data_IF_979252539020
#
_entry.id   IF_979252539020
#
_cell.length_a   1.000
_cell.length_b   1.000
_cell.length_c   1.000
_cell.angle_alpha   90.00
_cell.angle_beta   90.00
_cell.angle_gamma   90.00
#
_symmetry.space_group_name_H-M   'P 1'
#
loop_
_entity.id
_entity.type
_entity.pdbx_description
1 polymer ?
#
# COMPACT_ATOMS: atom_id res chain seq x y z
N UNK A 1 -11.55 3.83 20.96
CA UNK A 1 -10.72 3.11 19.37
C UNK A 1 -9.34 3.78 19.25
N UNK A 2 -8.58 2.84 18.66
CA UNK A 2 -7.04 4.11 18.65
C UNK A 2 -6.32 3.52 17.68
N UNK A 3 -6.86 2.90 16.72
CA UNK A 3 -6.39 2.81 15.73
C UNK A 3 -7.47 2.95 14.02
N UNK A 4 -7.15 3.47 13.13
CA UNK A 4 -7.61 3.52 11.91
C UNK A 4 -7.24 2.68 10.91
N UNK A 5 -7.46 1.76 10.27
CA UNK A 5 -6.72 0.97 8.64
C UNK A 5 -7.46 1.24 8.03
N UNK A 6 -7.25 1.46 6.59
CA UNK A 6 -7.44 1.94 5.65
C UNK A 6 -7.22 0.73 4.66
N UNK A 7 -7.72 0.49 3.64
CA UNK A 7 -7.59 -0.77 2.78
C UNK A 7 -8.45 -0.28 1.65
N UNK A 8 -8.19 -1.58 0.65
CA UNK A 8 -8.97 -1.69 -1.13
C UNK A 8 -10.46 -2.16 0.03
N UNK A 9 -11.54 -1.19 -0.32
CA UNK A 9 -13.11 -1.51 0.29
C UNK A 9 -14.06 -1.37 -1.11
N UNK A 10 -14.37 -1.97 -1.66
CA UNK A 10 -14.86 -2.39 -2.92
C UNK A 10 -16.43 -1.78 -2.41
N UNK A 11 -17.06 -1.44 -1.16
CA UNK A 11 -18.19 -0.82 -0.57
C UNK A 11 -17.89 0.44 0.34
N UNK A 12 -16.69 1.18 0.10
CA UNK A 12 -16.60 2.10 0.85
C UNK A 12 -17.73 3.08 0.45
N UNK A 13 -18.17 3.65 1.86
CA UNK A 13 -19.85 4.59 1.66
C UNK A 13 -19.46 5.66 2.76
N UNK A 14 -20.55 6.67 3.08
CA UNK A 14 -20.14 7.77 3.39
C UNK A 14 -20.39 7.50 4.55
N UNK A 15 -20.69 6.25 5.41
CA UNK A 15 -20.76 6.15 7.06
C UNK A 15 -19.53 5.80 7.18
N UNK A 16 -18.87 4.94 6.81
CA UNK A 16 -17.61 4.23 6.85
C UNK A 16 -16.53 5.41 6.90
N UNK A 17 -16.96 6.32 5.95
CA UNK A 17 -15.65 8.01 5.91
C UNK A 17 -15.74 8.37 7.20
N UNK A 18 -17.08 8.94 7.74
CA UNK A 18 -17.49 9.64 8.55
C UNK A 18 -16.82 9.30 9.76
N UNK A 19 -17.53 7.96 10.04
CA UNK A 19 -16.82 7.08 11.41
C UNK A 19 -15.46 7.04 11.08
N UNK A 20 -14.94 6.46 10.38
CA UNK A 20 -13.17 7.19 10.30
C UNK A 20 -12.42 8.28 10.63
N UNK A 21 -13.39 9.24 10.10
CA UNK A 21 -12.85 10.99 10.49
C UNK A 21 -12.85 10.92 11.80
N UNK A 22 -14.60 10.59 12.39
CA UNK A 22 -14.69 11.22 13.80
C UNK A 22 -13.25 10.58 14.47
N UNK A 23 -12.72 9.11 14.67
CA UNK A 23 -11.87 8.29 15.03
C UNK A 23 -10.28 8.84 15.17
N UNK A 24 -10.36 9.56 13.38
CA UNK A 24 -8.72 10.05 13.33
C UNK A 24 -9.08 11.62 14.04
N UNK A 25 -9.93 12.12 13.88
CA UNK A 25 -10.24 13.59 14.65
C UNK A 25 -9.83 12.98 16.24
N UNK A 26 -10.15 12.51 16.92
CA UNK A 26 -9.89 11.70 18.27
C UNK A 26 -8.45 11.37 18.29
N UNK A 27 -7.37 11.45 18.00
CA UNK A 27 -6.32 11.17 17.94
C UNK A 27 -6.20 9.83 17.29
N UNK A 28 -6.79 8.58 16.78
CA UNK A 28 -6.61 7.28 16.25
C UNK A 28 -5.69 7.36 15.38
N UNK A 29 -4.14 6.69 15.43
CA UNK A 29 -3.50 6.58 14.54
C UNK A 29 -3.99 5.94 12.89
N UNK A 30 -3.50 6.72 12.22
CA UNK A 30 -3.67 6.06 10.18
C UNK A 30 -2.90 5.73 9.74
N UNK A 31 -3.56 4.43 9.23
CA UNK A 31 -2.63 3.48 8.77
C UNK A 31 -3.44 3.40 7.44
N UNK A 32 -2.41 2.48 6.25
CA UNK A 32 -3.45 2.19 5.10
C UNK A 32 -2.32 1.08 5.08
N UNK A 33 -3.15 -0.06 4.28
CA UNK A 33 -2.26 -1.27 4.12
C UNK A 33 -1.33 -1.00 3.09
N UNK A 34 -1.74 -0.06 1.95
CA UNK A 34 -0.96 0.47 0.78
C UNK A 34 -1.75 1.94 -0.17
N UNK A 35 -0.90 3.06 -0.80
CA UNK A 35 -1.50 3.87 -1.12
C UNK A 35 -1.45 3.86 -2.93
N UNK A 36 -1.58 2.59 -3.19
CA UNK A 36 -2.18 2.49 -4.51
C UNK A 36 -3.28 2.58 -5.22
N UNK A 37 -3.10 3.66 -6.30
CA UNK A 37 -3.98 4.73 -6.89
C UNK A 37 -5.08 3.76 -7.69
N UNK A 38 -4.35 2.61 -8.09
CA UNK A 38 -5.20 1.54 -9.52
C UNK A 38 -5.06 -0.11 -8.95
N UNK A 39 -5.93 -0.65 -9.06
CA UNK A 39 -5.90 -1.97 -9.40
C UNK A 39 -6.18 -2.40 -10.41
N UNK A 40 -5.24 -3.27 -11.23
CA UNK A 40 -5.43 -3.94 -12.55
C UNK A 40 -6.73 -5.35 -12.07
N UNK A 41 -7.38 -5.07 -12.95
CA UNK A 41 -8.54 -5.71 -13.21
C UNK A 41 -9.38 -6.31 -14.61
N UNK A 42 -9.29 -7.58 -15.11
CA UNK A 42 -9.63 -7.63 -16.65
C UNK A 42 -9.37 -7.16 -17.72
N UNK A 43 -7.93 -6.54 -17.49
CA UNK A 43 -7.59 -5.72 -18.89
C UNK A 43 -7.97 -4.19 -18.24
N UNK A 44 -8.24 -3.77 -17.46
CA UNK A 44 -8.60 -2.42 -17.38
C UNK A 44 -7.82 -2.13 -15.83
N UNK A 45 -8.47 -0.72 -15.21
CA UNK A 45 -7.94 -0.31 -13.95
C UNK A 45 -9.26 0.12 -12.94
N UNK A 46 -9.27 -0.03 -12.10
CA UNK A 46 -10.40 -0.06 -11.33
C UNK A 46 -9.16 0.60 -10.02
N UNK A 47 -9.88 1.75 -9.11
CA UNK A 47 -9.80 2.54 -8.01
C UNK A 47 -8.94 1.57 -7.01
N UNK A 48 -7.59 1.41 -6.60
CA UNK A 48 -7.13 0.89 -5.53
C UNK A 48 -7.69 1.44 -4.25
N UNK A 49 -6.63 0.51 -3.41
CA UNK A 49 -6.79 1.36 -1.93
C UNK A 49 -5.85 2.84 -1.64
N UNK A 50 -5.33 3.15 -2.29
CA UNK A 50 -4.85 4.30 -2.16
C UNK A 50 -6.65 5.74 -2.58
N UNK A 51 -6.86 5.40 -3.64
CA UNK A 51 -7.98 6.22 -4.34
C UNK A 51 -9.30 5.69 -3.40
N UNK A 52 -9.39 4.65 -2.71
CA UNK A 52 -10.50 4.54 -1.60
C UNK A 52 -10.32 5.28 -0.47
N UNK A 53 -9.06 5.89 -0.11
CA UNK A 53 -8.44 6.48 1.24
C UNK A 53 -8.40 7.57 1.27
N UNK A 54 -8.31 8.13 -0.23
CA UNK A 54 -8.29 10.28 -0.59
C UNK A 54 -9.44 10.95 0.12
N UNK A 55 -10.52 10.62 0.20
CA UNK A 55 -11.75 11.52 1.26
C UNK A 55 -10.88 11.58 2.71
N UNK A 56 -10.61 10.95 3.25
CA UNK A 56 -10.23 11.11 4.27
C UNK A 56 -8.67 11.43 4.71
N UNK A 57 -7.93 11.47 3.37
CA UNK A 57 -6.84 11.73 4.12
C UNK A 57 -6.58 13.47 3.61
N UNK A 58 -7.92 14.13 2.34
CA UNK A 58 -7.85 14.91 1.82
C UNK A 58 -8.90 15.73 3.18
N UNK A 59 -10.10 14.99 4.43
CA UNK A 59 -10.68 15.46 5.37
C UNK A 59 -9.71 16.38 6.60
N UNK A 60 -8.88 14.86 6.78
CA UNK A 60 -7.67 14.74 7.80
C UNK A 60 -6.58 15.90 7.88
N UNK A 61 -6.00 16.14 6.71
CA UNK A 61 -4.52 17.06 6.24
C UNK A 61 -3.22 16.06 6.50
N UNK A 62 -3.65 14.77 6.92
CA UNK A 62 -2.70 14.55 7.04
C UNK A 62 -2.01 12.91 6.11
N UNK A 63 -1.49 12.06 5.43
CA UNK A 63 -1.32 11.01 4.89
C UNK A 63 -1.18 9.71 5.95
N UNK A 64 -1.74 8.57 5.69
CA UNK A 64 -1.67 7.28 6.62
C UNK A 64 0.17 6.94 6.78
N UNK A 65 0.18 5.88 7.89
CA UNK A 65 1.71 5.53 7.49
C UNK A 65 1.09 3.95 6.46
N UNK A 66 1.78 3.95 5.58
CA UNK A 66 1.83 2.94 4.84
C UNK A 66 2.53 1.49 5.46
N UNK A 67 1.57 0.27 5.26
CA UNK A 67 2.22 -0.87 6.07
C UNK A 67 2.76 -1.79 4.90
N UNK A 68 1.88 -1.64 3.52
CA UNK A 68 2.44 -2.04 2.59
C UNK A 68 3.86 -1.63 1.40
N UNK A 69 4.38 -2.37 0.39
CA UNK A 69 5.23 -1.42 -0.44
C UNK A 69 5.45 -0.22 -0.83
N UNK A 70 6.28 0.68 -0.66
CA UNK A 70 7.35 -0.01 -0.61
C UNK A 70 8.17 0.10 1.34
N UNK A 71 6.82 0.12 1.77
CA UNK A 71 7.43 0.15 3.82
C UNK A 71 8.62 -0.90 4.02
N UNK A 72 9.14 -0.72 4.79
CA UNK A 72 10.34 -1.41 5.32
C UNK A 72 9.71 -2.46 6.29
N UNK A 73 8.66 -1.86 7.07
CA UNK A 73 7.36 -2.85 7.68
C UNK A 73 7.52 -3.93 7.01
N UNK A 74 7.07 -4.23 5.98
CA UNK A 74 6.44 -5.26 5.43
C UNK A 74 7.40 -6.34 4.67
N UNK A 75 9.14 -5.66 4.46
CA UNK A 75 10.10 -5.89 4.49
C UNK A 75 10.41 -7.07 5.95
N UNK A 76 10.26 -6.05 6.94
CA UNK A 76 10.52 -6.89 8.47
C UNK A 76 9.88 -8.07 8.71
N UNK A 77 8.15 -8.00 8.38
CA UNK A 77 7.38 -8.71 8.39
C UNK A 77 7.31 -10.35 7.42
N UNK A 78 7.91 -9.93 6.55
CA UNK A 78 8.56 -11.28 5.43
C UNK A 78 9.48 -11.40 6.02
N UNK A 79 10.62 -11.15 5.63
CA UNK A 79 11.96 -11.75 6.58
C UNK A 79 11.75 -12.41 8.03
N UNK A 80 10.84 -11.94 8.73
CA UNK A 80 10.82 -12.84 10.15
C UNK A 80 9.46 -13.73 10.08
N UNK A 81 8.99 -13.90 9.11
CA UNK A 81 7.82 -15.25 8.56
C UNK A 81 9.08 -16.36 8.08
N UNK A 82 9.80 -15.69 7.15
CA UNK A 82 10.06 -16.91 5.83
C UNK A 82 11.65 -16.90 5.85
N UNK A 83 12.60 -16.39 6.65
CA UNK A 83 13.55 -16.16 6.95
C UNK A 83 14.51 -16.29 5.71
N UNK A 84 14.41 -15.46 4.56
CA UNK A 84 14.44 -15.39 3.38
C UNK A 84 16.23 -14.69 3.74
N UNK A 85 17.26 -15.28 3.08
CA UNK A 85 18.70 -15.03 2.40
C UNK A 85 18.09 -13.45 1.85
N UNK A 86 18.09 -12.34 1.77
CA UNK A 86 17.72 -11.08 1.05
C UNK A 86 19.35 -10.91 -0.37
N UNK A 87 19.99 -11.58 -0.48
CA UNK A 87 21.17 -11.24 -1.27
C UNK A 87 20.98 -12.27 -2.53
N UNK A 88 20.11 -13.36 -1.82
CA UNK A 88 19.27 -14.26 -3.24
C UNK A 88 18.14 -14.63 -3.50
N UNK A 89 17.08 -13.31 -2.58
CA UNK A 89 16.02 -13.38 -3.29
C UNK A 89 15.80 -12.41 -4.48
N UNK A 90 14.98 -12.46 -5.14
CA UNK A 90 14.55 -11.33 -6.46
C UNK A 90 12.91 -10.31 -5.91
N UNK A 91 12.76 -9.69 -5.99
CA UNK A 91 11.29 -8.62 -6.25
C UNK A 91 10.82 -8.87 -7.94
N UNK A 92 9.98 -9.40 -8.26
CA UNK A 92 9.18 -9.46 -9.28
C UNK A 92 7.69 -8.39 -9.32
N UNK A 93 7.66 -7.58 -10.00
CA UNK A 93 6.17 -6.72 -10.24
C UNK A 93 6.29 -5.33 -11.02
N UNK A 94 5.25 -4.93 -11.41
CA UNK A 94 4.82 -4.27 -12.38
C UNK A 94 4.86 -2.07 -12.28
N UNK A 95 4.95 -1.97 -10.60
CA UNK A 95 5.53 -0.72 -10.42
C UNK A 95 6.31 -0.65 -9.62
N UNK A 96 7.40 0.95 -10.33
CA UNK A 96 8.46 0.97 -10.52
C UNK A 96 8.16 1.58 -8.66
N UNK A 97 7.48 2.77 -8.80
CA UNK A 97 7.35 2.95 -7.67
C UNK A 97 6.76 2.31 -6.06
N UNK A 98 6.61 0.94 -6.07
CA UNK A 98 6.48 0.29 -5.20
C UNK A 98 7.05 -1.45 -5.39
N UNK A 99 7.00 -1.93 -5.59
CA UNK A 99 7.61 -3.07 -6.28
C UNK A 99 9.02 -2.81 -6.35
N UNK A 100 9.77 -2.16 -7.30
CA UNK A 100 11.17 -2.30 -7.40
C UNK A 100 12.01 -1.39 -6.63
N UNK A 101 10.84 -0.20 -6.05
CA UNK A 101 11.71 0.22 -5.00
C UNK A 101 11.88 -0.40 -3.83
N UNK A 102 10.95 -1.34 -2.94
CA UNK A 102 10.42 -2.31 -2.59
C UNK A 102 11.70 -3.04 -2.07
N UNK A 103 12.44 -3.98 -3.66
CA UNK A 103 13.21 -4.46 -3.55
C UNK A 103 14.51 -3.62 -3.45
N UNK A 104 14.68 -2.30 -3.79
CA UNK A 104 16.16 -1.95 -3.83
C UNK A 104 16.48 -1.24 -2.36
N UNK A 105 15.20 -0.66 -1.76
CA UNK A 105 15.60 -0.48 -0.38
C UNK A 105 15.33 -1.26 0.88
N UNK A 106 14.36 -2.66 0.07
CA UNK A 106 14.97 -4.12 0.86
C UNK A 106 16.20 -5.06 0.62
N UNK A 107 17.00 -4.13 -0.13
CA UNK A 107 18.40 -4.80 -0.31
C UNK A 107 18.54 -6.37 -0.71
N UNK A 108 17.48 -6.65 -2.07
CA UNK A 108 17.31 -7.57 -2.32
C UNK A 108 18.29 -8.21 -3.43
N UNK A 109 18.73 -9.11 -3.55
CA UNK A 109 19.84 -9.44 -4.43
C UNK A 109 19.36 -9.12 -6.08
N UNK A 110 17.86 -9.36 -6.15
CA UNK A 110 18.01 -8.13 -7.40
C UNK A 110 16.25 -8.03 -7.81
N UNK A 111 15.85 -7.42 -8.51
CA UNK A 111 14.70 -6.43 -9.06
C UNK A 111 14.32 -7.27 -10.59
N UNK A 112 12.92 -7.76 -11.02
CA UNK A 112 12.66 -7.94 -11.89
C UNK A 112 11.44 -6.99 -12.42
N UNK A 113 11.60 -6.09 -12.96
CA UNK A 113 10.29 -5.03 -13.65
C UNK A 113 9.94 -5.90 -14.68
N UNK A 114 8.46 -5.96 -14.98
CA UNK A 114 7.29 -6.89 -15.93
C UNK A 114 6.52 -5.35 -16.60
N UNK A 115 5.98 -5.67 -17.95
CA UNK A 115 5.80 -4.82 -18.41
C UNK A 115 4.57 -5.19 -18.84
N UNK A 116 3.74 -5.89 -18.21
CA UNK A 116 2.25 -6.25 -18.44
C UNK A 116 1.25 -6.02 -17.58
N UNK A 117 1.94 -4.52 -16.82
CA UNK A 117 1.00 -4.18 -15.59
C UNK A 117 0.92 -2.52 -15.50
N UNK A 118 1.15 -1.75 -14.68
CA UNK A 118 0.57 -0.50 -14.74
C UNK A 118 1.92 0.50 -15.42
N UNK A 119 3.23 0.01 -15.31
CA UNK A 119 4.65 0.66 -16.00
C UNK A 119 4.32 0.17 -17.29
N UNK A 120 4.64 0.86 -18.50
CA UNK A 120 4.52 0.45 -19.73
C UNK A 120 6.20 0.74 -20.68
N UNK A 121 6.08 0.27 -21.73
CA UNK A 121 7.16 1.32 -22.02
C UNK A 121 6.70 2.15 -22.77
#
# INVERSE_FOLDING_TARGET
VGVVLAGLDFHVNYLKLATAYQYLRRGAVFLATNCDSTLPMNGSFFPGAGSVGVPLVNMIGRQPLELGKPSQAMMDAVTGRFHLDRARTCMIGDRLNTDIKFGIEGKLGGTLAVLTGVNTK
#
